data_IF_676870826519
#
_entry.id   IF_676870826519
#
_cell.length_a   1.000
_cell.length_b   1.000
_cell.length_c   1.000
_cell.angle_alpha   90.00
_cell.angle_beta   90.00
_cell.angle_gamma   90.00
#
_symmetry.space_group_name_H-M   'P 1'
#
loop_
_entity.id
_entity.type
_entity.pdbx_description
1 polymer ?
#
# COMPACT_ATOMS: atom_id res chain seq x y z
N UNK A 1 -24.59 -13.29 17.70
CA UNK A 1 -24.88 -12.41 16.64
C UNK A 1 -23.99 -12.36 15.20
N UNK A 2 -22.79 -11.50 15.24
CA UNK A 2 -21.94 -11.44 14.62
C UNK A 2 -21.04 -12.77 13.94
N UNK A 3 -21.17 -13.37 14.83
CA UNK A 3 -20.05 -14.73 14.53
C UNK A 3 -21.05 -16.11 13.59
N UNK A 4 -22.49 -15.84 14.15
CA UNK A 4 -23.41 -16.65 13.91
C UNK A 4 -23.83 -16.51 12.15
N UNK A 5 -23.88 -14.37 12.11
CA UNK A 5 -24.04 -14.29 10.93
C UNK A 5 -23.01 -14.55 9.56
N UNK A 6 -21.45 -14.52 9.46
CA UNK A 6 -20.56 -14.78 8.76
C UNK A 6 -20.36 -16.21 8.65
N UNK A 7 -20.96 -17.26 9.35
CA UNK A 7 -21.06 -18.64 9.21
C UNK A 7 -22.36 -18.73 8.44
N UNK A 8 -23.52 -17.95 8.66
CA UNK A 8 -24.55 -17.88 7.44
C UNK A 8 -24.33 -17.32 6.29
N UNK A 9 -23.30 -16.34 5.40
CA UNK A 9 -23.22 -15.85 4.63
C UNK A 9 -22.12 -16.85 3.91
N UNK A 10 -20.95 -17.34 4.95
CA UNK A 10 -20.70 -18.18 3.87
C UNK A 10 -20.78 -19.87 3.58
N UNK A 11 -22.12 -20.23 4.59
CA UNK A 11 -22.73 -21.52 3.80
C UNK A 11 -23.55 -20.53 2.53
N UNK A 12 -23.90 -19.67 2.81
CA UNK A 12 -25.25 -19.56 1.82
C UNK A 12 -24.14 -18.91 0.16
N UNK A 13 -22.81 -18.67 0.22
CA UNK A 13 -22.27 -18.97 -1.09
C UNK A 13 -21.76 -20.16 -1.13
N UNK A 14 -21.55 -20.99 -0.07
CA UNK A 14 -21.17 -22.39 -0.46
C UNK A 14 -22.14 -23.16 -1.14
N UNK A 15 -23.54 -23.29 -1.12
CA UNK A 15 -24.64 -23.86 -1.44
C UNK A 15 -24.82 -22.79 -3.11
N UNK A 16 -24.76 -21.72 -3.06
CA UNK A 16 -24.78 -21.44 -4.43
C UNK A 16 -24.39 -22.06 -5.45
N UNK A 17 -22.68 -21.87 -5.27
CA UNK A 17 -21.84 -23.03 -5.72
C UNK A 17 -21.47 -24.82 -6.23
N UNK A 18 -22.36 -25.21 -5.01
CA UNK A 18 -21.94 -26.54 -4.74
C UNK A 18 -22.68 -27.60 -5.78
N UNK A 19 -22.47 -27.31 -7.23
CA UNK A 19 -23.17 -27.92 -8.53
C UNK A 19 -22.60 -29.45 -8.58
N UNK A 20 -23.61 -30.14 -8.97
CA UNK A 20 -22.90 -31.79 -9.39
C UNK A 20 -23.11 -31.18 -11.13
N UNK A 21 -22.41 -32.20 -11.61
CA UNK A 21 -21.94 -32.39 -12.88
C UNK A 21 -23.37 -32.33 -13.63
N UNK A 22 -24.45 -33.09 -13.34
CA UNK A 22 -25.58 -32.73 -14.19
C UNK A 22 -26.21 -31.41 -14.03
N UNK A 23 -26.09 -30.63 -12.82
CA UNK A 23 -26.53 -29.53 -12.97
C UNK A 23 -26.11 -28.79 -13.70
N UNK A 24 -24.69 -28.80 -13.73
CA UNK A 24 -23.74 -27.95 -14.70
C UNK A 24 -24.24 -28.00 -15.81
N UNK A 25 -24.32 -29.44 -16.66
CA UNK A 25 -24.35 -29.51 -17.71
C UNK A 25 -26.14 -28.52 -17.86
N UNK A 26 -27.18 -29.27 -16.86
CA UNK A 26 -28.35 -29.00 -17.32
C UNK A 26 -28.39 -26.75 -17.89
N UNK A 27 -27.52 -26.66 -16.42
CA UNK A 27 -27.45 -24.85 -16.50
C UNK A 27 -27.27 -24.50 -17.51
N UNK A 28 -25.93 -25.22 -18.60
CA UNK A 28 -25.42 -24.79 -19.37
C UNK A 28 -25.90 -24.55 -20.64
N UNK A 29 -26.59 -25.91 -20.65
CA UNK A 29 -27.73 -26.20 -21.69
C UNK A 29 -28.67 -25.05 -22.08
N UNK A 30 -29.46 -25.35 -20.59
CA UNK A 30 -30.47 -23.80 -20.68
C UNK A 30 -30.20 -22.70 -20.86
N UNK A 31 -28.68 -22.26 -20.68
CA UNK A 31 -28.74 -21.04 -20.88
C UNK A 31 -27.95 -20.37 -22.26
N UNK A 32 -27.56 -21.75 -22.98
CA UNK A 32 -27.29 -21.45 -24.29
C UNK A 32 -28.65 -21.59 -25.09
N UNK A 33 -29.98 -22.14 -25.13
CA UNK A 33 -31.11 -22.13 -25.56
C UNK A 33 -31.88 -21.08 -24.88
N UNK A 34 -31.88 -20.48 -24.17
CA UNK A 34 -32.91 -19.79 -23.46
C UNK A 34 -34.17 -20.07 -22.58
N UNK A 35 -34.99 -21.28 -23.55
CA UNK A 35 -35.99 -22.01 -22.59
C UNK A 35 -35.83 -23.45 -23.41
N UNK A 36 -36.12 -24.50 -22.60
CA UNK A 36 -36.15 -25.71 -23.11
C UNK A 36 -37.26 -26.84 -22.32
N UNK A 37 -37.64 -27.64 -22.36
CA UNK A 37 -38.42 -28.50 -21.74
C UNK A 37 -37.64 -29.34 -21.44
N UNK A 38 -38.09 -30.37 -20.29
CA UNK A 38 -37.39 -31.75 -19.67
C UNK A 38 -36.90 -32.55 -20.95
N UNK A 39 -37.54 -32.53 -21.60
CA UNK A 39 -37.47 -33.72 -22.97
C UNK A 39 -36.07 -33.09 -23.51
N UNK A 40 -36.08 -31.64 -24.03
CA UNK A 40 -34.86 -31.62 -24.52
C UNK A 40 -33.73 -31.25 -23.90
N UNK A 41 -33.79 -31.01 -22.87
CA UNK A 41 -32.91 -31.17 -21.65
C UNK A 41 -31.89 -32.28 -22.00
N UNK A 42 -32.34 -33.89 -21.53
CA UNK A 42 -31.82 -35.11 -22.00
C UNK A 42 -31.74 -35.10 -23.25
N UNK A 43 -32.08 -34.65 -24.44
CA UNK A 43 -31.52 -34.89 -26.25
C UNK A 43 -30.69 -33.80 -26.11
N UNK A 44 -30.11 -32.88 -25.18
CA UNK A 44 -28.85 -31.61 -25.61
C UNK A 44 -27.45 -32.19 -24.67
N UNK A 45 -27.93 -33.22 -23.58
CA UNK A 45 -27.18 -33.42 -22.35
C UNK A 45 -26.89 -34.70 -22.22
N UNK A 46 -25.54 -35.11 -21.25
CA UNK A 46 -26.18 -36.56 -21.39
C UNK A 46 -26.67 -37.22 -19.98
N UNK A 47 -27.57 -36.23 -19.95
CA UNK A 47 -28.28 -36.31 -18.16
C UNK A 47 -29.31 -37.24 -18.58
N UNK A 48 -29.65 -38.35 -17.73
CA UNK A 48 -30.85 -39.88 -17.81
C UNK A 48 -31.52 -39.06 -17.66
N UNK A 49 -32.88 -39.14 -18.68
CA UNK A 49 -34.25 -38.73 -18.75
C UNK A 49 -35.11 -38.52 -17.38
N UNK A 50 -34.96 -39.47 -16.67
CA UNK A 50 -35.21 -40.07 -14.73
C UNK A 50 -35.07 -38.24 -14.03
N UNK A 51 -33.60 -37.84 -14.57
CA UNK A 51 -32.67 -37.56 -13.67
C UNK A 51 -32.97 -36.20 -13.81
N UNK A 52 -33.33 -35.59 -14.97
CA UNK A 52 -33.62 -34.07 -15.53
C UNK A 52 -34.57 -33.11 -14.62
N UNK A 53 -36.07 -33.85 -14.48
CA UNK A 53 -36.58 -33.33 -13.38
C UNK A 53 -35.75 -32.68 -11.55
N UNK A 54 -35.57 -34.12 -11.13
CA UNK A 54 -34.61 -33.54 -10.22
C UNK A 54 -33.79 -32.74 -10.08
N UNK A 55 -32.90 -32.84 -10.97
CA UNK A 55 -31.77 -31.36 -11.67
C UNK A 55 -32.25 -30.00 -11.82
N UNK A 56 -33.30 -30.08 -12.77
CA UNK A 56 -33.78 -28.69 -12.76
C UNK A 56 -34.53 -28.16 -11.74
N UNK A 57 -35.55 -28.63 -10.78
CA UNK A 57 -35.85 -28.47 -9.73
C UNK A 57 -34.59 -28.13 -8.68
N UNK A 58 -33.50 -28.64 -8.67
CA UNK A 58 -32.31 -28.13 -7.54
C UNK A 58 -31.60 -26.87 -8.37
N UNK A 59 -31.53 -26.54 -9.40
CA UNK A 59 -31.10 -25.52 -10.27
C UNK A 59 -32.19 -24.20 -9.92
N UNK A 60 -33.53 -24.74 -10.01
CA UNK A 60 -34.63 -23.56 -9.47
C UNK A 60 -34.52 -23.40 -8.51
N UNK A 61 -34.45 -23.99 -7.13
CA UNK A 61 -34.11 -23.95 -5.66
C UNK A 61 -33.25 -23.35 -5.32
N UNK A 62 -31.96 -23.14 -6.29
CA UNK A 62 -30.56 -22.00 -6.19
C UNK A 62 -30.65 -21.29 -7.05
N UNK A 63 -32.23 -20.74 -7.78
CA UNK A 63 -32.52 -19.62 -8.55
C UNK A 63 -31.50 -19.45 -9.82
N UNK A 64 -31.42 -20.71 -10.18
CA UNK A 64 -30.41 -19.99 -11.51
C UNK A 64 -31.10 -20.19 -13.06
N UNK A 65 -32.25 -21.15 -12.62
CA UNK A 65 -33.09 -21.20 -13.83
C UNK A 65 -34.89 -20.98 -13.14
N UNK A 66 -35.56 -20.79 -13.92
CA UNK A 66 -37.33 -20.79 -13.72
C UNK A 66 -37.95 -21.80 -13.75
N UNK A 67 -38.71 -22.46 -13.52
CA UNK A 67 -39.51 -23.57 -13.78
C UNK A 67 -40.84 -23.17 -14.00
N UNK A 68 -41.51 -22.83 -15.30
CA UNK A 68 -42.72 -22.73 -15.96
C UNK A 68 -43.87 -23.54 -16.00
N UNK A 69 -44.47 -23.51 -15.09
CA UNK A 69 -45.59 -24.53 -15.02
C UNK A 69 -46.66 -24.18 -16.38
N UNK A 70 -45.95 -24.89 -17.59
CA UNK A 70 -46.93 -25.36 -18.96
C UNK A 70 -46.70 -26.83 -19.32
N UNK A 71 -47.42 -27.16 -20.04
CA UNK A 71 -47.62 -28.47 -20.63
C UNK A 71 -46.49 -28.56 -22.57
N UNK A 72 -45.97 -29.35 -22.71
CA UNK A 72 -44.83 -29.55 -21.34
C UNK A 72 -44.00 -28.10 -20.04
N UNK A 73 -43.27 -29.10 -19.30
CA UNK A 73 -43.23 -28.10 -18.10
C UNK A 73 -41.78 -26.98 -19.08
N UNK A 74 -41.70 -25.74 -18.57
CA UNK A 74 -40.32 -25.38 -19.26
C UNK A 74 -39.74 -24.68 -18.67
N UNK A 75 -37.90 -24.66 -19.08
CA UNK A 75 -37.21 -24.49 -17.74
C UNK A 75 -36.68 -23.62 -18.49
N UNK A 76 -36.42 -22.33 -18.13
CA UNK A 76 -35.75 -20.91 -18.59
C UNK A 76 -34.71 -20.06 -17.95
N UNK A 77 -33.55 -19.86 -18.90
CA UNK A 77 -33.05 -19.58 -18.06
C UNK A 77 -32.91 -18.08 -17.76
N UNK A 78 -32.89 -17.77 -16.39
CA UNK A 78 -32.75 -16.26 -15.49
C UNK A 78 -31.01 -15.57 -16.20
N UNK A 79 -31.67 -14.13 -16.22
CA UNK A 79 -30.08 -13.43 -16.44
C UNK A 79 -29.10 -13.84 -15.35
N UNK A 80 -27.68 -13.85 -16.12
CA UNK A 80 -26.47 -14.26 -15.13
C UNK A 80 -26.36 -13.54 -13.98
N UNK A 81 -26.40 -11.94 -13.99
CA UNK A 81 -26.46 -10.83 -13.52
C UNK A 81 -27.48 -11.00 -12.29
N UNK A 82 -28.99 -11.13 -13.21
CA UNK A 82 -30.19 -11.38 -11.51
C UNK A 82 -29.43 -12.62 -10.90
N UNK A 83 -29.18 -13.53 -11.82
CA UNK A 83 -28.86 -14.64 -10.75
C UNK A 83 -28.22 -14.59 -9.59
N UNK A 84 -26.98 -13.81 -9.89
CA UNK A 84 -25.67 -13.92 -9.09
C UNK A 84 -25.61 -12.78 -8.26
N UNK A 85 -26.96 -11.52 -8.43
CA UNK A 85 -26.84 -10.49 -7.99
C UNK A 85 -26.67 -10.57 -5.94
N UNK A 86 -27.79 -11.67 -5.81
CA UNK A 86 -27.13 -11.69 -4.14
C UNK A 86 -26.10 -12.59 -3.54
N UNK A 87 -25.47 -12.99 -4.35
CA UNK A 87 -24.44 -14.16 -4.34
C UNK A 87 -22.87 -13.52 -4.42
N UNK A 88 -22.89 -12.09 -5.22
CA UNK A 88 -21.88 -11.40 -5.43
C UNK A 88 -22.58 -9.93 -4.00
N UNK A 89 -23.75 -9.69 -3.65
CA UNK A 89 -23.35 -8.73 -2.39
C UNK A 89 -22.56 -10.24 -0.99
N UNK A 90 -23.40 -11.69 -0.88
CA UNK A 90 -23.38 -11.96 0.08
C UNK A 90 -21.63 -12.68 0.14
N UNK A 91 -20.94 -12.42 -1.04
CA UNK A 91 -19.71 -12.77 -1.24
C UNK A 91 -18.79 -11.62 -0.64
N UNK A 92 -19.48 -10.39 -0.92
CA UNK A 92 -18.44 -8.86 -0.13
C UNK A 92 -18.62 -8.95 1.03
N UNK A 93 -20.00 -9.18 1.54
CA UNK A 93 -20.26 -9.47 2.90
C UNK A 93 -19.36 -10.34 3.35
N UNK A 94 -18.89 -11.66 3.37
CA UNK A 94 -18.26 -12.42 3.75
C UNK A 94 -17.00 -12.33 3.45
N UNK A 95 -16.22 -11.70 2.54
CA UNK A 95 -15.13 -10.94 2.29
C UNK A 95 -14.55 -9.58 3.56
N UNK A 96 -15.39 -9.11 3.69
CA UNK A 96 -15.47 -7.77 4.92
C UNK A 96 -15.58 -8.47 6.19
N UNK A 97 -16.30 -9.56 6.18
CA UNK A 97 -16.48 -9.97 7.76
C UNK A 97 -15.31 -11.06 7.61
N UNK A 98 -14.49 -11.87 6.60
CA UNK A 98 -13.59 -12.55 6.87
C UNK A 98 -12.37 -11.38 7.34
N UNK A 99 -12.04 -10.64 6.59
CA UNK A 99 -10.83 -9.81 6.80
C UNK A 99 -11.00 -8.92 8.03
N UNK A 100 -12.21 -8.56 8.69
CA UNK A 100 -12.21 -8.24 10.20
C UNK A 100 -12.34 -9.26 11.35
N UNK A 101 -12.20 -10.16 11.16
CA UNK A 101 -11.82 -11.41 11.68
C UNK A 101 -10.25 -12.25 11.15
N UNK A 102 -9.67 -11.74 10.07
CA UNK A 102 -8.60 -11.92 9.81
C UNK A 102 -7.25 -11.44 11.04
N UNK A 103 -7.01 -12.08 12.18
CA UNK A 103 -5.68 -11.57 12.73
C UNK A 103 -4.68 -11.77 11.50
N UNK A 104 -3.66 -11.19 10.69
CA UNK A 104 -2.44 -11.28 10.03
C UNK A 104 -1.96 -11.86 11.44
N UNK A 105 -0.67 -13.13 10.89
CA UNK A 105 -0.12 -13.37 11.64
C UNK A 105 0.85 -12.72 12.14
N UNK A 106 1.47 -11.84 13.00
CA UNK A 106 2.41 -11.45 13.68
C UNK A 106 4.21 -12.22 12.28
N UNK A 107 3.89 -11.30 11.24
CA UNK A 107 5.75 -11.49 10.52
C UNK A 107 6.23 -11.04 10.93
N UNK A 108 6.94 -11.17 12.19
CA UNK A 108 8.24 -11.34 12.64
C UNK A 108 8.87 -12.57 11.64
N UNK A 109 9.85 -11.98 10.46
CA UNK A 109 11.07 -12.51 9.97
C UNK A 109 10.17 -13.41 8.25
N UNK A 110 9.49 -12.28 7.51
CA UNK A 110 9.86 -11.88 6.12
C UNK A 110 10.66 -10.55 5.84
N UNK A 111 11.52 -10.46 5.60
CA UNK A 111 12.14 -9.03 5.03
C UNK A 111 11.36 -8.27 3.99
N UNK A 112 11.10 -9.68 3.03
CA UNK A 112 10.03 -9.16 1.81
C UNK A 112 8.67 -9.77 1.67
N UNK A 113 7.47 -9.20 1.20
CA UNK A 113 6.91 -10.15 1.25
C UNK A 113 5.84 -9.22 -0.32
N UNK A 114 5.81 -10.49 -1.25
CA UNK A 114 4.75 -9.93 -1.85
C UNK A 114 3.55 -10.34 -2.74
N UNK A 115 2.74 -9.21 -3.19
CA UNK A 115 1.25 -9.33 -2.62
C UNK A 115 0.39 -9.02 -3.97
N UNK A 116 -0.56 -9.66 -4.25
CA UNK A 116 -1.08 -9.94 -5.56
C UNK A 116 -2.88 -8.45 -5.04
N UNK A 117 -3.34 -8.80 -4.23
CA UNK A 117 -4.41 -8.14 -4.05
C UNK A 117 -4.53 -6.87 -4.13
N UNK A 118 -5.38 -6.01 -4.38
CA UNK A 118 -5.53 -4.99 -4.14
C UNK A 118 -5.70 -4.66 -2.69
N UNK A 119 -6.55 -5.00 -2.55
CA UNK A 119 -7.15 -4.80 -0.79
C UNK A 119 -5.80 -4.87 -0.17
N UNK A 120 -4.95 -5.94 -0.01
CA UNK A 120 -3.51 -6.54 1.04
C UNK A 120 -2.82 -5.56 0.39
N UNK A 121 -2.93 -4.35 -0.54
CA UNK A 121 -1.81 -3.19 -1.13
C UNK A 121 -2.40 -2.08 -0.57
N UNK A 122 -3.25 -1.76 -0.33
CA UNK A 122 -3.97 -0.95 0.16
C UNK A 122 -4.11 -0.90 1.97
N UNK A 123 -4.16 -2.10 2.44
CA UNK A 123 -4.15 -2.14 3.98
C UNK A 123 -2.67 -2.33 4.01
N UNK A 124 -1.54 -2.57 3.56
CA UNK A 124 -0.33 -2.03 3.80
C UNK A 124 0.03 -0.54 3.53
N UNK A 125 -0.68 0.17 2.57
CA UNK A 125 0.20 2.01 2.30
C UNK A 125 -0.51 2.34 3.91
N UNK A 126 -1.69 2.03 4.11
CA UNK A 126 -2.77 2.35 5.79
C UNK A 126 -1.59 2.22 6.44
N UNK A 127 -1.05 1.33 6.61
CA UNK A 127 -0.34 0.46 8.14
C UNK A 127 1.12 1.53 7.78
N UNK A 128 1.79 1.36 6.83
CA UNK A 128 2.95 2.14 6.44
C UNK A 128 2.60 3.74 6.59
N UNK A 129 1.67 4.45 6.57
CA UNK A 129 1.55 5.90 6.40
C UNK A 129 0.73 6.09 8.08
N UNK A 130 0.63 5.04 8.44
CA UNK A 130 -0.07 5.37 10.66
C UNK A 130 1.39 4.80 11.12
N UNK A 131 2.61 3.96 10.74
CA UNK A 131 3.53 3.96 11.39
C UNK A 131 4.45 4.54 11.67
N UNK A 132 3.88 5.56 10.58
CA UNK A 132 5.42 6.81 10.55
C UNK A 132 5.66 7.26 11.95
N UNK A 133 6.82 7.64 12.05
CA UNK A 133 6.74 8.25 13.55
C UNK A 133 7.58 9.61 13.28
N UNK A 134 8.49 9.68 12.39
CA UNK A 134 9.17 11.12 11.91
C UNK A 134 9.00 11.63 10.09
N UNK A 135 8.93 10.38 9.78
CA UNK A 135 9.40 10.95 8.09
C UNK A 135 8.40 9.88 7.28
N UNK A 136 8.23 10.19 5.94
CA UNK A 136 7.24 9.48 5.33
C UNK A 136 7.41 10.09 3.59
N UNK A 137 7.77 9.32 2.85
CA UNK A 137 7.88 9.38 1.68
C UNK A 137 6.87 8.36 0.91
N UNK A 138 6.02 9.42 -0.35
CA UNK A 138 5.18 8.37 -0.68
C UNK A 138 4.77 8.97 -1.98
N UNK A 139 4.03 8.41 -2.93
CA UNK A 139 3.87 8.30 -4.31
C UNK A 139 2.42 7.90 -4.70
N UNK A 140 1.41 8.64 -4.79
CA UNK A 140 0.20 8.11 -5.06
C UNK A 140 -0.78 8.61 -5.86
N UNK A 141 -1.78 7.99 -6.69
CA UNK A 141 -2.82 8.37 -7.69
C UNK A 141 -3.50 9.52 -7.15
N UNK A 142 -4.12 10.09 -7.82
CA UNK A 142 -5.16 10.83 -7.29
C UNK A 142 -6.36 10.37 -6.63
N UNK A 143 -6.73 9.45 -6.58
CA UNK A 143 -7.35 8.73 -6.06
C UNK A 143 -7.42 8.31 -4.65
N UNK A 144 -5.79 7.50 -4.56
CA UNK A 144 -5.49 7.44 -3.37
C UNK A 144 -4.99 8.37 -2.12
N UNK A 145 -4.59 9.88 -2.99
CA UNK A 145 -4.21 10.97 -2.26
C UNK A 145 -5.79 10.98 -1.43
N UNK A 146 -6.81 11.13 -2.33
CA UNK A 146 -8.40 11.46 -1.61
C UNK A 146 -8.62 10.38 -0.98
N UNK A 147 -8.14 9.10 -0.76
CA UNK A 147 -8.68 8.21 0.04
C UNK A 147 -8.09 7.98 1.44
N UNK A 148 -6.93 8.62 1.40
CA UNK A 148 -5.40 8.57 2.19
C UNK A 148 -5.74 9.77 3.51
N UNK A 149 -6.02 11.00 2.58
CA UNK A 149 -6.04 12.25 2.90
C UNK A 149 -5.95 12.74 4.63
N UNK A 150 -6.80 11.84 5.44
CA UNK A 150 -7.25 11.84 6.78
C UNK A 150 -6.02 11.77 7.48
N UNK A 151 -5.46 10.40 6.96
CA UNK A 151 -4.13 9.95 7.63
C UNK A 151 -2.68 10.62 7.39
N UNK A 152 -3.06 10.89 6.14
CA UNK A 152 -1.78 12.01 6.23
C UNK A 152 -2.08 13.66 6.81
N UNK A 153 -3.05 13.90 7.04
CA UNK A 153 -3.49 14.98 8.26
C UNK A 153 -2.86 14.64 9.19
N UNK A 154 -2.89 13.51 10.06
CA UNK A 154 -3.10 12.79 10.97
C UNK A 154 -1.21 12.87 11.45
N UNK A 155 -0.49 11.77 10.53
CA UNK A 155 0.61 12.26 10.56
C UNK A 155 1.26 13.15 10.29
N UNK A 156 0.67 14.71 9.46
CA UNK A 156 1.38 15.83 9.24
C UNK A 156 1.02 16.51 10.98
N UNK A 157 -0.11 16.69 11.42
CA UNK A 157 -0.70 16.85 12.76
C UNK A 157 0.82 16.11 13.57
N UNK A 158 1.11 15.15 13.74
CA UNK A 158 2.01 14.73 14.59
C UNK A 158 3.41 14.63 14.63
N UNK A 159 3.39 15.59 13.16
CA UNK A 159 4.91 16.37 13.29
C UNK A 159 6.08 15.75 12.04
N UNK A 160 5.25 14.24 11.48
CA UNK A 160 5.81 13.87 10.68
C UNK A 160 5.82 14.87 8.99
N UNK A 161 7.29 14.37 8.85
CA UNK A 161 7.63 15.14 7.39
C UNK A 161 7.21 14.08 6.53
N UNK A 162 6.11 15.21 6.01
CA UNK A 162 5.24 14.24 4.96
C UNK A 162 6.50 14.59 3.68
N UNK A 163 6.63 13.93 2.45
CA UNK A 163 7.06 13.98 1.06
C UNK A 163 6.14 13.47 0.17
N UNK A 164 5.19 14.26 -0.67
CA UNK A 164 3.85 13.74 -1.19
C UNK A 164 3.81 14.10 -3.00
N UNK A 165 4.28 12.96 -3.67
CA UNK A 165 4.48 12.89 -4.82
C UNK A 165 3.05 12.53 -5.09
N UNK A 166 2.32 13.02 -6.25
CA UNK A 166 1.17 12.84 -6.42
C UNK A 166 1.15 12.41 -8.54
N UNK A 167 0.81 11.47 -8.87
CA UNK A 167 1.01 10.45 -10.31
C UNK A 167 -0.41 10.17 -10.93
N UNK A 168 -0.73 10.39 -11.80
CA UNK A 168 -0.37 11.27 -12.61
C UNK A 168 -0.62 12.60 -12.21
N UNK A 169 -0.17 13.81 -13.15
CA UNK A 169 -0.73 15.23 -12.40
C UNK A 169 -2.18 15.68 -13.48
N UNK A 170 -2.41 14.83 -14.32
CA UNK A 170 -3.63 15.31 -15.11
C UNK A 170 -4.66 15.02 -14.07
N UNK A 171 -4.98 14.22 -12.85
CA UNK A 171 -5.94 13.90 -12.02
C UNK A 171 -5.74 14.40 -11.01
N UNK A 172 -4.55 15.12 -10.59
CA UNK A 172 -4.38 15.59 -9.42
C UNK A 172 -5.05 16.62 -9.41
N UNK A 173 -5.79 17.35 -8.05
CA UNK A 173 -6.20 17.79 -7.18
C UNK A 173 -5.95 19.09 -7.98
N UNK A 174 -6.44 20.20 -8.05
CA UNK A 174 -5.65 21.60 -8.60
C UNK A 174 -5.53 22.43 -7.01
N UNK A 175 -4.30 23.20 -7.29
CA UNK A 175 -3.93 23.58 -5.48
C UNK A 175 -4.38 24.72 -4.80
N UNK A 176 -5.44 25.11 -5.50
CA UNK A 176 -6.26 26.29 -5.10
C UNK A 176 -7.77 25.48 -4.92
N UNK A 177 -8.26 24.01 -4.88
CA UNK A 177 -9.15 23.76 -4.31
C UNK A 177 -8.67 22.31 -3.19
N UNK A 178 -7.78 22.32 -2.87
CA UNK A 178 -7.23 21.26 -2.34
C UNK A 178 -5.85 21.82 -1.60
N UNK A 179 -6.22 21.69 0.10
CA UNK A 179 -4.84 21.85 0.94
C UNK A 179 -4.55 21.13 0.76
N UNK A 180 -2.53 20.91 0.37
CA UNK A 180 -1.99 20.29 0.10
C UNK A 180 -0.57 20.69 1.39
N UNK A 181 -0.79 21.37 1.91
CA UNK A 181 -0.09 21.46 3.62
C UNK A 181 -0.26 20.97 4.05
N UNK A 182 -2.31 20.61 4.51
CA UNK A 182 -2.35 20.44 5.67
C UNK A 182 -2.34 18.24 5.57
N UNK A 183 -1.86 18.16 4.53
CA UNK A 183 -1.67 16.52 3.83
C UNK A 183 0.00 16.69 3.89
N UNK A 184 0.70 17.43 3.69
CA UNK A 184 1.98 17.07 3.28
C UNK A 184 2.95 18.45 3.72
N UNK A 185 4.11 17.87 4.20
CA UNK A 185 5.63 19.09 4.26
C UNK A 185 5.68 19.65 3.14
N UNK A 186 5.94 18.79 2.02
CA UNK A 186 6.03 18.93 0.56
C UNK A 186 5.37 18.29 -0.44
N UNK A 187 4.75 18.86 -0.88
CA UNK A 187 3.68 18.39 -2.29
C UNK A 187 4.03 18.56 -3.47
N UNK A 188 4.46 17.27 -4.25
CA UNK A 188 4.85 17.74 -5.95
C UNK A 188 4.13 16.73 -6.79
N UNK A 189 4.00 16.90 -8.16
CA UNK A 189 3.04 16.65 -9.24
C UNK A 189 3.56 15.92 -10.58
N UNK A 190 4.08 14.83 -11.13
CA UNK A 190 4.77 14.35 -11.96
C UNK A 190 3.54 13.87 -13.02
N UNK A 191 3.78 13.78 -14.13
CA UNK A 191 2.84 13.54 -15.82
C UNK A 191 2.65 12.18 -15.91
N UNK A 192 4.00 11.34 -15.25
CA UNK A 192 3.85 9.46 -15.98
C UNK A 192 3.18 9.10 -15.42
N UNK A 193 1.80 8.01 -16.12
CA UNK A 193 0.75 7.55 -15.71
C UNK A 193 1.53 5.91 -15.09
N UNK A 194 2.84 5.92 -15.74
CA UNK A 194 4.22 5.22 -15.49
C UNK A 194 4.93 5.18 -14.05
N UNK A 195 4.33 5.98 -13.07
CA UNK A 195 5.09 6.55 -12.05
C UNK A 195 3.87 5.48 -10.91
N UNK A 196 5.13 4.65 -10.06
CA UNK A 196 4.49 3.78 -9.01
C UNK A 196 3.99 3.88 -8.28
N UNK A 197 2.93 3.41 -7.39
CA UNK A 197 2.93 3.16 -6.03
C UNK A 197 3.72 3.07 -5.55
N UNK A 198 4.43 4.42 -4.33
CA UNK A 198 5.12 4.12 -3.11
C UNK A 198 4.95 4.00 -1.84
N UNK A 199 5.11 3.88 -0.77
CA UNK A 199 5.08 4.78 0.56
C UNK A 199 6.65 4.25 1.39
N UNK A 200 7.10 4.94 2.17
CA UNK A 200 8.05 4.77 2.79
C UNK A 200 8.09 5.41 4.24
N UNK A 201 7.64 4.56 5.51
CA UNK A 201 7.85 4.95 6.98
C UNK A 201 9.58 4.95 6.89
N UNK A 202 9.80 5.89 7.72
CA UNK A 202 11.13 5.86 8.77
C UNK A 202 12.45 5.08 8.08
N UNK A 203 12.20 5.32 6.58
CA UNK A 203 13.66 4.52 5.82
C UNK A 203 13.48 2.96 6.03
N UNK A 204 12.46 2.37 6.55
CA UNK A 204 12.71 0.88 6.58
C UNK A 204 11.14 0.15 6.53
N UNK A 205 10.21 0.75 6.51
CA UNK A 205 8.83 0.02 6.46
C UNK A 205 8.21 0.40 4.75
N UNK A 206 8.59 -0.10 3.78
CA UNK A 206 8.16 0.71 2.27
C UNK A 206 7.18 -0.53 1.41
N UNK A 207 5.94 -0.36 0.70
CA UNK A 207 6.08 -0.65 -0.66
C UNK A 207 6.23 -0.26 -1.68
N UNK A 208 6.64 -0.99 -2.90
CA UNK A 208 6.55 -0.43 -4.09
C UNK A 208 5.34 -1.54 -4.80
N UNK A 209 4.54 -0.66 -5.31
CA UNK A 209 3.12 -1.32 -6.30
C UNK A 209 3.40 -0.26 -7.85
N UNK A 210 3.10 -1.24 -8.82
CA UNK A 210 2.79 -0.89 -9.89
C UNK A 210 1.20 0.34 -9.84
N UNK A 211 1.15 1.33 -10.95
CA UNK A 211 -0.63 1.96 -10.29
C UNK A 211 -1.29 0.69 -11.14
N UNK A 212 -1.19 -0.31 -12.00
CA UNK A 212 -1.47 -0.82 -12.68
C UNK A 212 -1.65 -1.95 -11.74
N UNK A 213 -0.74 -2.26 -10.49
CA UNK A 213 -1.60 -3.48 -9.98
C UNK A 213 -2.83 -3.12 -9.02
N UNK A 214 -3.19 -1.48 -9.11
CA UNK A 214 -4.43 -1.13 -8.55
C UNK A 214 -6.08 -1.12 -9.12
N UNK A 215 -5.09 -1.64 -10.49
CA UNK A 215 -6.33 -1.90 -11.96
C UNK A 215 -6.52 -3.17 -12.12
N UNK A 216 -7.79 -3.26 -11.85
CA UNK A 216 -7.76 -4.83 -12.04
C UNK A 216 -7.57 -5.72 -13.51
N UNK A 217 -6.15 -5.85 -13.53
CA UNK A 217 -5.87 -7.03 -14.41
C UNK A 217 -4.52 -7.90 -14.09
N UNK A 218 -4.08 -9.05 -14.66
CA UNK A 218 -3.92 -10.35 -14.41
C UNK A 218 -2.44 -10.34 -14.06
N UNK A 219 -1.04 -9.77 -14.33
CA UNK A 219 -0.19 -10.02 -13.71
C UNK A 219 0.49 -9.42 -13.32
N UNK A 220 0.20 -8.74 -12.41
CA UNK A 220 0.62 -7.25 -11.20
C UNK A 220 0.84 -7.29 -9.43
N UNK A 221 1.61 -6.94 -8.78
CA UNK A 221 2.11 -7.05 -7.90
C UNK A 221 3.04 -5.97 -7.03
N UNK A 222 2.69 -6.23 -5.93
CA UNK A 222 3.20 -5.25 -4.89
C UNK A 222 4.46 -6.12 -4.36
N UNK A 223 5.23 -5.21 -3.77
CA UNK A 223 6.29 -5.92 -3.29
C UNK A 223 6.13 -4.98 -1.61
N UNK A 224 6.64 -5.49 -0.20
CA UNK A 224 6.41 -4.87 1.01
C UNK A 224 7.59 -5.20 1.54
N UNK A 225 8.32 -4.01 1.94
CA UNK A 225 9.47 -4.48 2.43
C UNK A 225 9.06 -4.26 4.10
N UNK A 226 9.41 -5.22 4.81
CA UNK A 226 8.94 -5.06 6.69
C UNK A 226 9.48 -4.71 7.05
N UNK A 227 9.53 -3.09 7.88
CA UNK A 227 10.30 -2.75 8.32
C UNK A 227 12.59 -3.10 8.29
N UNK A 228 12.95 -3.25 7.18
CA UNK A 228 14.26 -3.68 6.73
C UNK A 228 14.91 -2.62 6.68
N UNK A 229 16.11 -2.91 6.40
CA UNK A 229 17.21 -2.09 5.71
C UNK A 229 16.91 -1.77 4.23
N UNK A 230 16.30 -3.04 3.46
CA UNK A 230 15.81 -2.98 2.04
C UNK A 230 15.05 -2.16 1.76
N UNK A 231 14.62 -1.02 2.77
CA UNK A 231 13.41 -0.07 2.50
C UNK A 231 14.44 1.12 2.08
N UNK A 232 15.06 1.27 2.67
CA UNK A 232 16.40 1.97 1.72
C UNK A 232 16.18 2.20 0.00
N UNK A 233 16.05 0.56 -0.02
CA UNK A 233 16.21 1.07 -1.79
C UNK A 233 15.45 1.65 -2.46
N UNK A 234 13.74 1.45 -1.50
CA UNK A 234 12.54 2.05 -2.33
C UNK A 234 12.79 3.75 -2.12
N UNK A 235 13.30 4.31 -0.65
CA UNK A 235 13.39 5.54 -0.70
C UNK A 235 14.33 6.12 -1.31
N UNK A 236 15.48 5.61 -1.48
CA UNK A 236 16.73 5.95 -2.94
C UNK A 236 15.93 6.00 -3.91
N UNK A 237 15.27 5.20 -4.62
CA UNK A 237 14.70 4.72 -5.90
C UNK A 237 13.13 6.30 -5.92
N UNK A 238 12.79 7.00 -4.72
CA UNK A 238 11.68 7.66 -4.75
C UNK A 238 12.84 9.01 -4.75
N UNK A 239 13.70 9.14 -4.63
CA UNK A 239 14.35 10.15 -3.64
C UNK A 239 15.36 10.73 -5.35
N UNK A 240 16.14 9.67 -5.84
CA UNK A 240 16.90 9.83 -6.89
C UNK A 240 15.53 9.86 -8.22
N UNK A 241 14.76 9.24 -8.31
CA UNK A 241 14.04 8.87 -9.55
C UNK A 241 12.75 9.31 -9.91
N UNK A 242 11.92 9.87 -8.80
CA UNK A 242 10.77 10.19 -8.54
C UNK A 242 10.22 11.85 -8.70
N UNK A 243 11.29 12.09 -7.22
CA UNK A 243 11.51 13.19 -6.89
C UNK A 243 11.99 14.56 -7.51
N UNK A 244 13.05 14.01 -7.87
CA UNK A 244 13.87 14.99 -8.83
C UNK A 244 12.92 15.41 -10.20
N UNK A 245 12.13 14.28 -10.58
CA UNK A 245 11.73 14.41 -11.75
C UNK A 245 10.04 14.93 -12.06
N UNK A 246 10.07 15.60 -11.23
CA UNK A 246 8.74 16.48 -10.67
C UNK A 246 8.30 17.61 -11.76
N UNK A 247 7.03 18.33 -12.00
CA UNK A 247 7.13 19.43 -12.76
C UNK A 247 6.88 20.61 -11.81
N UNK A 248 6.33 20.47 -10.84
CA UNK A 248 5.34 20.99 -10.24
C UNK A 248 5.33 21.15 -8.62
N UNK A 249 6.00 21.88 -7.64
CA UNK A 249 6.10 21.94 -6.47
C UNK A 249 4.71 22.66 -6.20
N UNK A 250 4.06 21.78 -5.42
CA UNK A 250 2.51 22.64 -5.30
C UNK A 250 1.94 23.11 -3.54
N UNK A 251 2.73 22.46 -2.93
CA UNK A 251 2.77 22.98 -1.70
C UNK A 251 4.15 22.68 -1.02
N UNK A 252 4.92 23.47 -0.07
CA UNK A 252 6.22 24.15 0.59
C UNK A 252 5.86 24.10 2.15
N UNK A 253 6.17 23.57 2.97
CA UNK A 253 5.92 23.96 4.27
C UNK A 253 7.17 23.41 5.18
N UNK A 254 8.29 23.85 4.62
CA UNK A 254 9.74 23.23 5.47
C UNK A 254 10.25 23.95 6.25
N UNK A 255 9.98 25.32 6.39
CA UNK A 255 10.50 26.44 7.05
C UNK A 255 9.84 26.38 8.46
N UNK A 256 8.85 26.09 8.90
CA UNK A 256 8.12 26.15 10.01
C UNK A 256 8.25 24.87 10.99
N UNK A 257 8.86 23.79 11.02
CA UNK A 257 9.05 22.53 11.15
C UNK A 257 9.68 23.07 12.74
N UNK A 258 9.44 22.22 14.01
CA UNK A 258 10.50 22.56 15.29
C UNK A 258 11.69 21.59 15.26
N UNK A 259 12.47 21.76 16.06
CA UNK A 259 13.49 21.30 16.52
C UNK A 259 13.23 20.80 17.94
N UNK A 260 13.81 19.12 18.19
CA UNK A 260 14.51 18.68 16.69
C UNK A 260 13.86 17.74 16.13
N UNK A 261 14.02 17.55 15.47
CA UNK A 261 13.85 16.96 13.75
C UNK A 261 14.77 15.05 13.56
N UNK A 262 13.97 14.48 13.12
CA UNK A 262 14.15 13.44 12.97
C UNK A 262 14.49 13.15 11.55
N UNK A 263 15.37 11.96 11.24
CA UNK A 263 15.58 11.89 9.44
C UNK A 263 16.22 10.26 9.47
N UNK A 264 15.87 9.37 8.69
CA UNK A 264 15.98 8.20 8.32
C UNK A 264 17.40 8.01 6.96
N UNK A 265 16.96 9.43 6.02
CA UNK A 265 18.07 9.55 4.98
C UNK A 265 19.15 10.78 5.53
N UNK A 266 20.77 10.63 5.02
CA UNK A 266 21.37 11.88 5.69
C UNK A 266 21.07 12.41 4.43
N UNK A 267 21.33 12.30 3.11
CA UNK A 267 20.69 13.57 2.01
C UNK A 267 19.85 13.96 2.21
N UNK A 268 18.66 14.02 2.43
CA UNK A 268 17.16 14.74 2.88
C UNK A 268 17.50 15.70 4.28
N UNK A 269 18.26 15.20 5.31
CA UNK A 269 19.04 15.75 6.74
C UNK A 269 20.14 16.70 5.95
N UNK A 270 20.95 16.43 5.43
CA UNK A 270 22.34 17.29 4.64
C UNK A 270 21.32 18.76 3.76
N UNK A 271 20.39 18.11 2.99
CA UNK A 271 19.79 19.73 1.98
C UNK A 271 19.21 20.32 3.45
N UNK A 272 18.27 19.80 4.38
CA UNK A 272 17.29 20.63 5.14
C UNK A 272 18.36 21.65 6.08
N UNK A 273 19.63 21.16 6.52
CA UNK A 273 20.42 22.05 7.18
C UNK A 273 21.61 23.01 6.19
N UNK A 274 21.57 22.82 4.96
CA UNK A 274 21.60 23.74 3.87
C UNK A 274 20.98 24.91 4.06
N UNK A 275 20.01 24.24 3.33
CA UNK A 275 18.65 24.98 3.21
C UNK A 275 17.90 26.21 4.72
N UNK A 276 18.26 25.47 5.87
CA UNK A 276 18.13 26.26 7.11
C UNK A 276 18.81 27.37 7.65
N UNK A 277 20.65 26.80 7.24
CA UNK A 277 21.36 27.00 7.49
C UNK A 277 21.50 27.66 9.12
N UNK A 278 22.52 27.88 9.66
CA UNK A 278 23.22 28.53 11.25
C UNK A 278 23.99 27.02 12.08
N UNK A 279 23.67 26.96 13.28
CA UNK A 279 23.92 25.99 14.15
C UNK A 279 23.16 25.10 14.37
N UNK A 280 24.26 23.70 14.24
CA UNK A 280 23.28 22.52 14.90
C UNK A 280 23.69 21.08 15.78
N UNK A 281 23.33 20.49 16.24
CA UNK A 281 23.54 19.73 16.85
C UNK A 281 22.43 18.40 16.55
N UNK A 282 23.56 17.39 16.72
CA UNK A 282 23.01 15.76 16.21
C UNK A 282 23.62 14.67 17.46
N UNK A 283 22.37 13.75 17.22
CA UNK A 283 22.58 12.35 17.70
C UNK A 283 22.02 11.74 16.85
N UNK A 284 23.52 10.65 16.53
CA UNK A 284 23.45 9.51 15.59
C UNK A 284 23.40 8.17 15.82
N UNK A 285 21.89 7.55 15.39
CA UNK A 285 22.41 5.95 16.09
C UNK A 285 22.25 5.39 14.44
N UNK A 286 23.31 4.24 14.96
CA UNK A 286 24.02 3.59 14.22
C UNK A 286 24.91 2.97 14.18
N UNK A 287 26.13 2.61 12.86
CA UNK A 287 27.20 1.34 13.46
C UNK A 287 28.43 1.62 12.74
N UNK A 288 29.04 1.35 13.35
CA UNK A 288 30.34 1.67 12.56
C UNK A 288 30.81 1.30 11.82
N UNK A 289 31.41 1.86 10.56
CA UNK A 289 31.87 1.59 9.12
C UNK A 289 32.50 0.16 9.01
N UNK A 290 33.56 0.29 9.60
CA UNK A 290 34.53 -1.14 9.70
C UNK A 290 34.26 -2.60 10.65
N UNK A 291 33.82 -2.30 11.85
CA UNK A 291 33.63 -3.16 12.67
C UNK A 291 32.11 -3.72 12.70
N UNK A 292 31.30 -3.03 12.18
CA UNK A 292 29.78 -2.61 11.97
C UNK A 292 29.12 -2.78 13.33
N UNK A 293 29.32 -2.26 14.09
CA UNK A 293 28.94 -3.00 15.40
C UNK A 293 28.50 -1.71 15.73
N UNK A 294 27.08 -1.28 16.40
CA UNK A 294 26.56 -0.77 17.09
C UNK A 294 26.78 0.58 17.71
N UNK A 295 26.66 1.62 17.22
CA UNK A 295 27.51 3.12 17.76
C UNK A 295 26.76 3.97 17.96
N UNK A 296 26.18 4.76 19.17
CA UNK A 296 25.76 6.41 19.40
C UNK A 296 26.50 7.16 19.49
N UNK A 297 26.71 8.48 18.49
CA UNK A 297 27.48 9.38 18.19
C UNK A 297 26.80 10.60 18.68
N UNK A 298 27.01 11.67 19.41
CA UNK A 298 26.91 12.93 19.58
C UNK A 298 27.65 13.96 19.28
N UNK A 299 27.31 15.23 18.61
CA UNK A 299 28.19 15.91 19.05
C UNK A 299 27.46 17.56 18.35
N UNK A 300 28.40 18.75 18.13
CA UNK A 300 27.95 19.52 17.13
C UNK A 300 28.17 19.56 15.69
N UNK A 301 27.43 19.65 15.14
CA UNK A 301 27.64 19.85 13.34
C UNK A 301 28.98 20.82 12.73
N UNK A 302 30.16 20.48 12.59
CA UNK A 302 30.99 21.05 12.18
C UNK A 302 31.03 20.98 10.75
N UNK A 303 30.91 20.36 10.01
CA UNK A 303 30.62 20.08 8.53
C UNK A 303 29.49 19.24 7.88
N UNK A 304 28.91 20.15 6.80
CA UNK A 304 28.20 19.12 5.74
C UNK A 304 28.49 19.41 4.40
N UNK A 305 28.62 17.71 3.89
CA UNK A 305 29.10 18.07 2.46
C UNK A 305 27.85 17.46 1.95
N UNK A 306 27.50 18.17 0.49
CA UNK A 306 26.43 17.30 -0.35
C UNK A 306 27.37 17.47 -2.00
N UNK A 307 27.36 16.57 -2.74
CA UNK A 307 27.95 16.41 -4.10
C UNK A 307 26.72 16.52 -4.99
N UNK A 308 26.47 17.08 -5.60
CA UNK A 308 25.82 17.07 -6.93
C UNK A 308 25.23 16.01 -7.43
N UNK A 309 26.75 15.35 -8.06
CA UNK A 309 26.84 14.28 -8.40
C UNK A 309 26.01 12.54 -7.88
N UNK A 310 25.74 12.60 -6.89
CA UNK A 310 25.10 11.80 -5.85
C UNK A 310 25.80 11.46 -5.55
N UNK A 311 27.10 11.20 -5.00
CA UNK A 311 28.43 10.32 -4.80
C UNK A 311 28.44 10.57 -3.02
N UNK A 312 28.45 11.50 -2.47
CA UNK A 312 28.47 11.92 -1.26
C UNK A 312 27.12 13.16 -0.84
N UNK A 313 26.44 12.09 0.43
CA UNK A 313 26.04 13.13 1.06
C UNK A 313 26.31 12.75 2.77
N UNK A 314 27.28 13.40 3.59
CA UNK A 314 28.11 13.29 4.72
C UNK A 314 27.93 14.16 5.74
N UNK A 315 27.66 14.66 7.03
CA UNK A 315 28.29 15.44 8.36
C UNK A 315 28.97 15.01 9.02
N UNK A 316 29.94 15.84 9.23
CA UNK A 316 31.00 15.70 10.22
C UNK A 316 30.34 16.49 11.76
N UNK A 317 30.67 15.56 12.44
CA UNK A 317 30.60 15.80 14.33
C UNK A 317 31.61 16.19 14.86
N UNK A 318 31.69 17.26 15.38
CA UNK A 318 33.00 17.33 16.87
C UNK A 318 32.10 17.02 18.02
N UNK A 319 33.08 15.76 18.78
CA UNK A 319 32.61 15.24 19.56
C UNK A 319 33.85 14.79 20.73
N UNK A 320 33.49 14.59 22.16
CA UNK A 320 34.71 14.55 23.04
C UNK A 320 36.26 13.39 22.57
N UNK A 321 35.72 13.04 21.65
CA UNK A 321 36.77 11.61 21.22
C UNK A 321 37.44 12.38 19.82
N UNK A 322 37.21 13.19 19.05
CA UNK A 322 37.46 13.97 17.87
C UNK A 322 36.27 14.22 17.25
N UNK A 323 36.29 14.47 15.75
CA UNK A 323 35.87 14.52 14.85
C UNK A 323 35.56 13.40 14.13
N UNK A 324 34.11 13.10 13.44
CA UNK A 324 33.44 11.96 13.20
C UNK A 324 32.78 12.28 11.71
N UNK A 325 33.11 11.44 10.81
CA UNK A 325 32.17 11.72 9.82
C UNK A 325 30.84 10.60 9.93
N UNK A 326 30.17 10.92 9.13
CA UNK A 326 28.73 10.51 9.20
C UNK A 326 27.59 10.54 7.81
N UNK A 327 28.16 9.51 7.36
CA UNK A 327 27.46 8.91 6.16
C UNK A 327 25.85 8.29 6.39
N UNK A 328 25.16 8.11 5.71
CA UNK A 328 23.67 7.03 5.20
C UNK A 328 23.79 6.27 4.80
N UNK A 329 22.95 5.49 4.59
CA UNK A 329 23.20 3.96 5.15
C UNK A 329 23.96 3.45 3.74
N UNK A 330 24.91 2.27 3.71
CA UNK A 330 25.51 1.76 3.18
C UNK A 330 26.83 2.69 3.14
N UNK A 331 27.22 3.21 4.33
CA UNK A 331 28.48 4.49 4.31
C UNK A 331 29.57 3.56 3.99
N UNK A 332 30.45 3.67 3.42
CA UNK A 332 31.80 3.30 2.99
C UNK A 332 33.34 3.89 3.24
N UNK A 333 32.77 5.26 3.54
CA UNK A 333 33.93 6.05 3.17
C UNK A 333 34.14 7.14 4.62
N UNK A 334 32.87 7.25 5.31
CA UNK A 334 32.70 8.29 6.85
C UNK A 334 32.88 6.51 7.63
N UNK A 335 33.18 7.47 9.35
CA UNK A 335 33.25 6.36 10.16
C UNK A 335 32.41 5.83 10.71
N UNK A 336 30.92 6.66 10.42
CA UNK A 336 29.52 5.96 10.82
C UNK A 336 28.82 5.94 10.21
N UNK A 337 28.02 4.37 9.43
CA UNK A 337 26.66 4.47 8.59
C UNK A 337 25.57 5.29 9.79
N UNK A 338 24.75 5.95 9.37
CA UNK A 338 23.54 6.50 10.09
C UNK A 338 22.22 6.00 9.78
N UNK A 339 21.86 5.22 10.82
CA UNK A 339 20.30 4.85 10.72
C UNK A 339 18.95 5.51 10.88
N UNK A 340 19.69 6.58 12.24
CA UNK A 340 18.64 7.40 12.61
C UNK A 340 19.39 8.85 12.63
N UNK A 341 19.03 9.88 12.37
CA UNK A 341 19.74 11.06 12.85
C UNK A 341 18.77 12.05 13.37
N UNK A 342 19.09 12.38 14.86
CA UNK A 342 18.52 13.30 15.25
C UNK A 342 19.09 14.94 15.34
N UNK A 343 18.34 15.71 15.18
CA UNK A 343 19.22 17.15 14.72
C UNK A 343 18.54 17.95 15.85
N UNK A 344 18.88 19.20 16.56
CA UNK A 344 18.70 20.01 17.40
C UNK A 344 19.27 21.75 17.57
N UNK A 345 19.27 22.68 17.43
CA UNK A 345 19.64 23.70 17.72
C UNK A 345 20.52 24.30 18.65
N UNK A 346 20.26 23.87 20.19
CA UNK A 346 20.79 24.51 21.27
C UNK A 346 21.69 23.24 21.83
N UNK A 347 21.36 22.11 21.76
CA UNK A 347 22.44 20.65 22.40
C UNK A 347 21.73 19.50 21.58
N UNK A 348 23.11 18.61 21.30
CA UNK A 348 22.28 17.22 21.00
C UNK A 348 21.04 16.85 21.65
N UNK A 349 20.44 16.23 20.94
CA UNK A 349 18.98 15.51 21.08
C UNK A 349 19.22 14.17 21.86
N UNK A 350 18.11 14.23 22.71
CA UNK A 350 18.42 12.72 23.27
C UNK A 350 18.22 11.44 22.73
N UNK A 351 18.49 10.55 22.98
CA UNK A 351 18.81 9.49 22.10
C UNK A 351 18.30 8.49 23.40
N UNK A 352 16.70 8.17 22.96
CA UNK A 352 16.19 6.81 24.34
C UNK A 352 16.17 5.44 23.39
N UNK A 353 16.91 4.70 23.81
CA UNK A 353 16.85 2.95 23.67
C UNK A 353 15.50 2.40 23.40
#
# INVERSE_FOLDING_TARGET
MARDELRSTVERVGDRFSLGEYEIDAYLAVLEHGTLTASEIADHTEIPQPRVYDTVRSLNDRGLVELQESRPMKVVAIDPGEAFEDVEAALGEMIDGLESRYTAPARETEAVTLVKSRSTILRYLEEIIESAEYELALSLTPDLLGRFAEDLRAATDAGVSVDLLVAPSGGAPPADEFDYGAVATTARTRRGITTPVIAVADGTYSIYATQDALRDDRDRYGVIFNRSALGFLVSGFFGTVLWTTTEETVAEDGEGRPYPRRYASIRRCVKDLLDAGGEFYATIDGRDVESGRSRVVSGRVSEVSFEVSEEVASLTLETEEGAVAVGGRVAALEDVEAHEIRIGRDEPPAYEE
#
